data_IF_792266088231
#
_entry.id   IF_792266088231
#
_cell.length_a   1.000
_cell.length_b   1.000
_cell.length_c   1.000
_cell.angle_alpha   90.00
_cell.angle_beta   90.00
_cell.angle_gamma   90.00
#
_symmetry.space_group_name_H-M   'P 1'
#
loop_
_entity.id
_entity.type
_entity.pdbx_description
1 polymer ?
#
# COMPACT_ATOMS: atom_id res chain seq x y z
N UNK A 1 -9.27 41.41 -6.88
CA UNK A 1 -8.72 41.14 -7.88
C UNK A 1 -7.45 41.23 -7.99
N UNK A 2 -6.50 41.55 -6.80
CA UNK A 2 -5.07 41.14 -7.50
C UNK A 2 -4.29 40.22 -7.02
N UNK A 3 -5.22 39.57 -5.80
CA UNK A 3 -5.01 37.86 -5.67
C UNK A 3 -5.45 36.84 -6.37
N UNK A 4 -6.26 37.18 -7.76
CA UNK A 4 -6.55 36.50 -8.68
C UNK A 4 -5.75 36.36 -9.78
N UNK A 5 -5.40 37.81 -10.10
CA UNK A 5 -4.22 37.86 -10.64
C UNK A 5 -2.92 36.98 -10.64
N UNK A 6 -2.46 37.15 -9.26
CA UNK A 6 -1.59 36.39 -8.67
C UNK A 6 -1.66 35.39 -8.73
N UNK A 7 -2.60 34.19 -8.46
CA UNK A 7 -2.75 33.14 -8.71
C UNK A 7 -2.77 32.47 -10.45
N UNK A 8 -3.19 33.39 -10.72
CA UNK A 8 -2.93 32.86 -12.33
C UNK A 8 -2.12 33.29 -13.21
N UNK A 9 -0.94 34.20 -12.36
CA UNK A 9 0.02 34.43 -12.90
C UNK A 9 1.15 33.49 -12.28
N UNK A 10 0.85 32.60 -11.20
CA UNK A 10 1.62 32.03 -10.86
C UNK A 10 1.60 29.96 -11.18
N UNK A 11 0.04 30.23 -11.73
CA UNK A 11 -0.07 28.97 -12.56
C UNK A 11 0.18 28.96 -14.20
N UNK A 12 0.40 29.77 -14.69
CA UNK A 12 0.94 30.31 -15.65
C UNK A 12 2.08 30.15 -15.91
N UNK A 13 3.34 30.26 -15.14
CA UNK A 13 4.44 30.57 -14.84
C UNK A 13 4.83 29.11 -14.26
N UNK A 14 4.54 28.25 -13.92
CA UNK A 14 4.91 26.88 -13.52
C UNK A 14 4.56 26.29 -14.89
N UNK A 15 3.62 26.51 -15.82
CA UNK A 15 3.13 26.00 -16.71
C UNK A 15 4.18 25.72 -17.62
N UNK A 16 4.98 27.04 -17.89
CA UNK A 16 5.39 27.68 -18.71
C UNK A 16 6.96 26.56 -18.53
N UNK A 17 7.26 26.52 -17.21
CA UNK A 17 8.57 26.32 -16.40
C UNK A 17 8.53 24.53 -17.03
N UNK A 18 7.47 24.09 -17.15
CA UNK A 18 7.57 22.51 -17.35
C UNK A 18 8.33 22.45 -18.64
N UNK A 19 8.57 21.16 -18.53
CA UNK A 19 9.42 21.01 -20.04
C UNK A 19 8.34 20.64 -21.26
N UNK A 20 9.02 20.21 -22.60
CA UNK A 20 7.74 20.15 -23.84
C UNK A 20 7.69 18.77 -23.32
N UNK A 21 8.59 17.56 -22.48
CA UNK A 21 8.04 16.08 -22.83
C UNK A 21 7.00 16.00 -21.20
N UNK A 22 6.91 17.12 -20.33
CA UNK A 22 5.65 17.24 -19.42
C UNK A 22 4.85 17.43 -20.00
N UNK A 23 4.60 18.65 -20.98
CA UNK A 23 3.14 19.34 -21.39
C UNK A 23 2.67 18.30 -22.18
N UNK A 24 3.55 17.18 -22.82
CA UNK A 24 2.52 16.01 -23.97
C UNK A 24 2.09 14.79 -22.61
N UNK A 25 2.09 15.17 -21.36
CA UNK A 25 1.82 14.17 -20.34
C UNK A 25 0.98 15.11 -19.38
N UNK A 26 0.40 15.77 -19.75
CA UNK A 26 -1.28 16.59 -19.13
C UNK A 26 -2.01 15.86 -19.29
N UNK A 27 -2.12 14.81 -19.93
CA UNK A 27 -3.70 14.48 -20.35
C UNK A 27 -3.97 13.42 -18.96
N UNK A 28 -4.87 12.63 -18.39
CA UNK A 28 -5.30 11.96 -17.89
C UNK A 28 -4.36 10.52 -18.48
N UNK A 29 -3.31 10.40 -17.31
CA UNK A 29 -2.38 9.56 -17.27
C UNK A 29 -3.02 7.91 -17.19
N UNK A 30 -2.12 7.10 -16.88
CA UNK A 30 -2.38 5.60 -16.77
C UNK A 30 -2.98 5.62 -15.03
N UNK A 31 -4.46 4.83 -15.47
CA UNK A 31 -4.77 4.61 -13.62
C UNK A 31 -4.25 3.85 -12.63
N UNK A 32 -3.32 3.36 -13.22
CA UNK A 32 -2.54 2.67 -12.09
C UNK A 32 -1.08 3.83 -11.75
N UNK A 33 -1.01 4.88 -12.39
CA UNK A 33 0.08 5.78 -12.07
C UNK A 33 1.20 5.63 -13.53
N UNK A 34 2.30 6.42 -13.20
CA UNK A 34 3.26 6.29 -14.18
C UNK A 34 4.09 5.05 -14.32
N UNK A 35 3.98 4.62 -16.08
CA UNK A 35 4.69 3.46 -15.90
C UNK A 35 6.11 2.90 -15.70
N UNK A 36 6.84 3.91 -15.39
CA UNK A 36 8.43 4.32 -15.59
C UNK A 36 8.86 4.27 -13.66
N UNK A 37 7.98 4.71 -13.16
CA UNK A 37 7.68 5.02 -11.62
C UNK A 37 7.53 3.97 -10.90
N UNK A 38 6.39 2.89 -11.80
CA UNK A 38 5.87 1.57 -11.72
C UNK A 38 7.01 0.24 -12.01
N UNK A 39 8.14 0.34 -12.98
CA UNK A 39 9.19 -0.22 -13.36
C UNK A 39 10.24 -0.05 -12.28
N UNK A 40 10.47 1.17 -12.10
CA UNK A 40 11.19 1.46 -10.88
C UNK A 40 11.27 1.21 -9.64
N UNK A 41 9.96 1.15 -9.25
CA UNK A 41 9.39 0.42 -7.61
C UNK A 41 9.55 -1.42 -8.25
N UNK A 42 9.26 -2.22 -9.27
CA UNK A 42 9.00 -3.45 -9.46
C UNK A 42 11.01 -3.83 -9.35
N UNK A 43 11.77 -3.14 -9.87
CA UNK A 43 13.04 -3.41 -9.70
C UNK A 43 13.65 -3.21 -8.13
N UNK A 44 13.05 -2.15 -7.91
CA UNK A 44 13.68 -2.04 -6.20
C UNK A 44 12.74 -2.69 -4.95
N UNK A 45 11.69 -3.60 -5.57
CA UNK A 45 10.82 -4.64 -4.72
C UNK A 45 12.16 -5.95 -5.33
N UNK A 46 12.35 -6.28 -6.23
CA UNK A 46 12.87 -7.54 -6.46
C UNK A 46 14.54 -7.25 -5.78
N UNK A 47 15.01 -6.02 -5.63
CA UNK A 47 16.85 -5.79 -5.44
C UNK A 47 16.65 -6.29 -3.83
N UNK A 48 15.54 -5.17 -3.22
CA UNK A 48 15.55 -4.69 -1.39
C UNK A 48 14.62 -6.05 -0.96
N UNK A 49 13.86 -6.34 -1.48
CA UNK A 49 12.55 -7.11 -0.95
C UNK A 49 12.75 -8.66 -1.50
N UNK A 50 12.92 -9.02 -2.08
CA UNK A 50 13.37 -10.11 -3.35
C UNK A 50 11.80 -10.36 -3.85
N UNK A 51 10.67 -9.56 -3.82
CA UNK A 51 9.57 -9.24 -4.11
C UNK A 51 9.76 -9.80 -6.02
N UNK A 52 9.60 -10.49 -6.37
CA UNK A 52 9.39 -10.29 -8.29
C UNK A 52 8.32 -10.33 -8.42
N UNK A 53 7.43 -8.69 -9.60
CA UNK A 53 6.68 -8.88 -9.77
C UNK A 53 6.79 -7.92 -11.13
N UNK A 54 5.49 -7.90 -11.91
CA UNK A 54 5.65 -7.19 -13.18
C UNK A 54 5.14 -5.71 -12.83
N UNK A 55 5.39 -4.84 -13.58
CA UNK A 55 4.98 -3.39 -13.27
C UNK A 55 3.62 -3.35 -13.37
N UNK A 56 2.54 -4.11 -13.96
CA UNK A 56 1.60 -3.77 -14.74
C UNK A 56 0.46 -4.16 -12.91
N UNK A 57 0.86 -5.37 -12.12
CA UNK A 57 0.75 -5.57 -10.72
C UNK A 57 0.59 -4.27 -10.00
N UNK A 58 1.48 -3.09 -9.89
CA UNK A 58 1.61 -2.30 -9.49
C UNK A 58 0.30 -0.92 -9.48
N UNK A 59 -0.05 -0.60 -8.73
CA UNK A 59 -0.78 0.49 -8.28
C UNK A 59 -0.65 1.98 -7.74
N UNK A 60 -0.06 3.20 -7.82
CA UNK A 60 0.16 4.08 -7.68
C UNK A 60 -0.52 5.05 -6.29
N UNK A 61 -0.27 5.06 -5.59
CA UNK A 61 -0.84 5.98 -4.32
C UNK A 61 -0.77 6.90 -3.66
N UNK A 62 -1.16 7.84 -2.97
CA UNK A 62 -1.47 9.12 -2.28
C UNK A 62 -0.83 8.56 -1.13
N UNK A 63 0.00 7.61 -0.67
CA UNK A 63 0.32 6.69 0.34
C UNK A 63 -0.06 5.34 0.41
N UNK A 64 -0.21 4.61 2.20
CA UNK A 64 -0.37 3.69 2.10
C UNK A 64 -2.15 3.56 2.59
N UNK A 65 -2.16 4.65 3.26
CA UNK A 65 -3.89 4.75 3.80
C UNK A 65 -4.85 4.63 2.77
N UNK A 66 -4.39 5.42 1.14
CA UNK A 66 -5.21 5.16 -0.11
C UNK A 66 -5.17 3.84 -0.43
N UNK A 67 -4.06 3.19 -0.75
CA UNK A 67 -3.89 1.93 -0.61
C UNK A 67 -4.84 1.03 0.38
N UNK A 68 -5.19 1.33 1.61
CA UNK A 68 -5.87 0.73 2.31
C UNK A 68 -7.50 0.98 1.67
N UNK A 69 -7.99 2.07 1.59
CA UNK A 69 -9.50 2.56 0.63
C UNK A 69 -9.21 2.12 -0.29
N UNK A 70 -8.35 1.81 -1.41
CA UNK A 70 -8.58 0.99 -2.67
C UNK A 70 -8.53 -0.74 -2.40
N UNK A 71 -8.18 -1.12 -1.55
CA UNK A 71 -8.16 -3.03 -1.36
C UNK A 71 -9.20 -2.94 -0.80
N UNK A 72 -9.81 -2.18 0.51
CA UNK A 72 -11.09 -2.30 1.62
C UNK A 72 -12.81 -2.11 0.08
N UNK A 73 -12.60 -1.30 -0.26
CA UNK A 73 -13.33 -0.78 -1.66
C UNK A 73 -13.57 -1.72 -2.55
N UNK A 74 -12.22 -2.47 -3.19
CA UNK A 74 -12.22 -3.43 -4.36
C UNK A 74 -13.20 -4.95 -3.71
N UNK A 75 -12.78 -5.22 -2.49
CA UNK A 75 -13.15 -6.68 -1.84
C UNK A 75 -13.87 -6.76 -0.83
N UNK A 76 -14.01 -5.51 -0.20
CA UNK A 76 -14.96 -5.68 1.36
C UNK A 76 -16.52 -5.17 1.04
N UNK A 77 -17.33 -5.76 1.78
CA UNK A 77 -18.97 -5.67 1.55
C UNK A 77 -19.02 -5.46 3.39
N UNK A 78 -19.98 -4.48 3.28
CA UNK A 78 -20.83 -4.39 5.11
C UNK A 78 -20.99 -5.87 5.28
N UNK A 79 -20.35 -5.88 6.65
CA UNK A 79 -20.17 -7.32 7.25
C UNK A 79 -20.04 -7.91 7.36
N UNK A 80 -18.32 -7.62 6.21
CA UNK A 80 -17.42 -8.76 5.87
C UNK A 80 -16.62 -8.74 7.41
N UNK A 81 -16.22 -9.95 7.63
CA UNK A 81 -14.75 -10.29 9.05
C UNK A 81 -13.76 -10.00 8.40
N UNK A 82 -12.97 -9.03 9.60
CA UNK A 82 -11.64 -8.33 9.03
C UNK A 82 -10.69 -8.26 10.42
N UNK A 83 -9.80 -9.13 10.20
CA UNK A 83 -9.17 -9.73 11.25
C UNK A 83 -8.08 -8.48 11.68
N UNK A 84 -7.70 -7.59 11.93
CA UNK A 84 -6.53 -6.72 12.38
C UNK A 84 -5.88 -6.66 13.54
N UNK A 85 -4.55 -6.31 13.76
CA UNK A 85 -3.38 -6.24 14.23
C UNK A 85 -3.81 -5.26 15.57
N UNK A 86 -3.53 -5.81 16.96
CA UNK A 86 -4.33 -5.19 17.70
C UNK A 86 -3.27 -5.24 19.36
N UNK A 87 -2.33 -4.01 19.56
CA UNK A 87 -2.48 -2.68 19.02
C UNK A 87 -2.25 -2.48 18.04
N UNK A 88 -2.64 -2.04 16.58
CA UNK A 88 -2.37 -1.42 15.42
C UNK A 88 -2.25 -0.28 14.57
N UNK A 89 -2.27 -0.18 13.46
CA UNK A 89 -2.37 0.94 12.47
C UNK A 89 -3.55 1.72 12.61
N UNK A 90 -4.34 2.53 13.70
CA UNK A 90 -5.32 3.36 13.67
C UNK A 90 -6.06 3.82 12.41
N UNK A 91 -5.50 4.31 11.32
CA UNK A 91 -6.56 5.09 10.13
C UNK A 91 -6.33 3.69 9.57
N UNK A 92 -5.55 2.76 9.68
CA UNK A 92 -6.17 1.46 8.28
C UNK A 92 -7.27 0.92 8.77
N UNK A 93 -7.53 0.38 10.27
CA UNK A 93 -8.72 0.20 11.26
C UNK A 93 -10.08 1.02 10.85
N UNK A 94 -9.60 2.31 11.16
CA UNK A 94 -10.67 3.25 10.92
C UNK A 94 -11.44 3.19 8.95
N UNK A 95 -10.75 2.87 7.95
CA UNK A 95 -11.00 2.50 6.68
C UNK A 95 -12.04 1.75 6.82
N UNK A 96 -11.48 0.49 7.04
CA UNK A 96 -12.18 -0.96 7.38
C UNK A 96 -13.81 -0.67 7.96
N UNK A 97 -13.20 -0.36 9.22
CA UNK A 97 -14.65 0.36 9.39
C UNK A 97 -15.66 1.19 8.80
N UNK A 98 -15.12 2.32 8.19
CA UNK A 98 -15.83 3.10 7.59
C UNK A 98 -16.50 2.20 6.05
N UNK A 99 -15.98 0.97 5.80
CA UNK A 99 -16.83 0.01 4.80
C UNK A 99 -17.72 -0.78 5.31
N UNK A 100 -18.02 -0.50 6.65
CA UNK A 100 -19.00 -1.58 6.99
C UNK A 100 -18.72 -2.64 7.23
N UNK A 101 -17.09 -3.07 7.30
CA UNK A 101 -16.42 -4.35 7.73
C UNK A 101 -16.55 -4.68 9.52
N UNK A 102 -16.62 -5.41 9.88
CA UNK A 102 -16.74 -6.17 11.37
C UNK A 102 -15.08 -6.61 11.84
N UNK A 103 -14.51 -5.53 12.42
CA UNK A 103 -13.29 -5.08 12.32
C UNK A 103 -12.84 -6.00 14.25
N UNK A 104 -12.30 -7.38 13.56
CA UNK A 104 -12.05 -7.98 14.59
C UNK A 104 -11.06 -7.53 15.16
N UNK A 105 -10.21 -7.33 16.57
CA UNK A 105 -9.18 -7.27 16.92
C UNK A 105 -8.26 -8.51 17.32
N UNK A 106 -7.46 -8.56 16.50
CA UNK A 106 -6.38 -9.99 16.80
C UNK A 106 -5.31 -9.21 17.84
N UNK A 107 -4.76 -9.99 18.96
CA UNK A 107 -3.72 -9.59 19.95
C UNK A 107 -2.24 -10.04 19.07
N UNK A 108 -1.43 -9.43 19.72
CA UNK A 108 -0.06 -9.61 19.14
C UNK A 108 0.46 -10.19 19.93
N UNK A 109 1.27 -11.43 19.62
CA UNK A 109 2.64 -12.20 20.53
C UNK A 109 3.98 -11.74 20.15
N UNK A 110 4.54 -12.55 20.93
CA UNK A 110 6.23 -12.72 20.36
C UNK A 110 6.59 -13.24 18.89
N UNK A 111 5.95 -13.66 18.29
CA UNK A 111 5.89 -14.03 16.96
C UNK A 111 5.23 -12.78 16.04
N UNK A 112 4.66 -12.09 16.38
CA UNK A 112 3.21 -11.09 15.77
C UNK A 112 2.00 -11.49 15.98
N UNK A 113 0.90 -11.94 14.64
CA UNK A 113 -0.55 -11.50 14.77
C UNK A 113 -0.47 -13.04 15.67
N UNK A 114 -1.49 -13.16 16.48
CA UNK A 114 -1.68 -14.61 16.99
C UNK A 114 -2.82 -14.94 16.43
N UNK A 115 -2.36 -16.11 15.86
CA UNK A 115 -3.37 -16.92 14.59
C UNK A 115 -4.02 -17.46 15.66
N UNK A 116 -3.62 -18.38 16.37
CA UNK A 116 -4.05 -18.95 17.18
C UNK A 116 -5.38 -18.92 17.85
N UNK A 117 -5.24 -17.32 18.43
CA UNK A 117 -6.46 -16.74 18.99
C UNK A 117 -7.53 -16.15 18.64
N UNK A 118 -6.90 -16.00 17.31
CA UNK A 118 -8.10 -15.14 16.18
C UNK A 118 -8.81 -16.64 15.46
N UNK A 119 -8.28 -17.81 15.35
CA UNK A 119 -9.13 -18.78 14.72
C UNK A 119 -9.73 -19.16 15.82
N UNK A 120 -9.63 -19.31 17.22
CA UNK A 120 -10.49 -19.74 18.27
C UNK A 120 -11.77 -18.82 18.56
N UNK A 121 -11.46 -17.70 18.47
CA UNK A 121 -12.11 -16.41 18.51
C UNK A 121 -13.17 -15.63 17.63
N UNK A 122 -12.69 -16.07 16.77
CA UNK A 122 -13.68 -14.98 15.43
C UNK A 122 -13.95 -15.99 14.36
N UNK A 123 -14.43 -15.41 13.27
CA UNK A 123 -15.16 -15.45 12.38
C UNK A 123 -14.58 -16.07 11.18
N UNK A 124 -14.42 -16.82 10.38
CA UNK A 124 -12.92 -16.54 8.97
C UNK A 124 -13.26 -15.45 8.77
N UNK A 125 -12.30 -14.69 8.47
CA UNK A 125 -12.13 -13.45 8.09
C UNK A 125 -11.88 -13.15 6.24
N UNK A 126 -12.61 -12.35 5.51
CA UNK A 126 -12.19 -11.88 4.33
C UNK A 126 -11.04 -11.49 4.14
N UNK A 127 -10.59 -10.62 5.09
CA UNK A 127 -9.22 -9.56 5.21
C UNK A 127 -8.63 -9.51 6.42
N UNK A 128 -7.22 -10.01 6.40
CA UNK A 128 -6.48 -9.99 7.38
C UNK A 128 -5.57 -8.82 7.24
N UNK A 129 -5.13 -7.71 8.06
CA UNK A 129 -4.01 -6.82 8.27
C UNK A 129 -3.26 -7.12 9.13
N UNK A 130 -1.87 -6.62 8.49
CA UNK A 130 -0.56 -7.01 9.22
C UNK A 130 0.47 -6.37 8.58
N UNK A 131 1.40 -6.03 9.90
CA UNK A 131 2.74 -5.66 9.74
C UNK A 131 4.10 -6.19 9.93
N UNK A 132 3.81 -7.10 9.31
CA UNK A 132 5.04 -8.55 9.27
C UNK A 132 6.75 -8.40 9.30
N UNK A 133 7.29 -7.19 9.09
CA UNK A 133 8.27 -6.62 8.64
C UNK A 133 8.72 -5.85 10.32
N UNK A 134 7.72 -5.39 10.67
CA UNK A 134 7.88 -4.30 11.84
C UNK A 134 6.92 -3.74 12.46
N UNK A 135 6.13 -4.93 13.64
CA UNK A 135 4.72 -4.26 13.87
C UNK A 135 4.35 -3.53 14.62
N UNK A 136 3.51 -2.50 14.34
CA UNK A 136 3.19 -1.26 14.60
C UNK A 136 1.78 -1.01 15.82
N UNK A 137 2.46 -0.25 17.11
CA UNK A 137 3.20 -0.02 17.33
C UNK A 137 4.61 -1.05 17.98
N UNK A 138 4.54 -1.94 18.28
CA UNK A 138 5.57 -3.08 19.10
C UNK A 138 6.85 -3.37 18.43
N UNK A 139 7.22 -2.89 17.01
CA UNK A 139 8.31 -3.46 16.80
C UNK A 139 9.00 -4.77 16.36
N UNK A 140 7.35 -5.92 16.59
CA UNK A 140 7.62 -6.80 16.69
C UNK A 140 7.96 -7.76 15.39
N UNK A 141 8.68 -8.46 14.89
CA UNK A 141 9.33 -8.99 13.64
C UNK A 141 8.46 -10.09 13.49
N UNK A 142 7.36 -10.51 12.67
CA UNK A 142 6.67 -11.80 12.81
C UNK A 142 7.77 -13.14 12.30
N UNK A 143 7.54 -13.93 12.42
CA UNK A 143 8.44 -15.29 12.76
C UNK A 143 8.28 -15.72 11.25
N UNK A 144 8.89 -16.01 11.22
CA UNK A 144 8.92 -17.17 9.23
C UNK A 144 8.11 -18.00 9.46
N UNK A 145 8.06 -18.57 10.88
CA UNK A 145 6.66 -20.42 11.41
C UNK A 145 5.20 -19.52 10.88
N UNK A 146 4.99 -18.25 11.83
CA UNK A 146 3.79 -17.53 11.75
C UNK A 146 3.29 -17.12 10.74
N UNK A 147 5.00 -16.13 9.53
CA UNK A 147 4.01 -16.05 8.15
C UNK A 147 3.58 -17.24 6.96
N UNK A 148 4.32 -18.41 6.98
CA UNK A 148 3.86 -19.33 6.75
C UNK A 148 2.70 -20.26 7.00
N UNK A 149 2.39 -20.20 8.49
CA UNK A 149 0.93 -20.37 9.18
C UNK A 149 -0.14 -19.54 8.85
N UNK A 150 -0.09 -18.41 8.65
CA UNK A 150 -0.84 -17.24 8.34
C UNK A 150 -1.35 -17.43 6.58
N UNK A 151 0.06 -17.55 5.83
CA UNK A 151 -0.76 -18.17 4.56
C UNK A 151 -1.36 -19.03 4.15
N UNK A 152 -1.09 -19.85 4.75
CA UNK A 152 -1.70 -21.25 5.04
C UNK A 152 -2.89 -21.35 5.00
N UNK A 153 -3.42 -20.31 6.18
CA UNK A 153 -4.51 -20.50 6.74
C UNK A 153 -5.21 -19.31 5.87
N UNK A 154 -5.15 -18.32 5.17
CA UNK A 154 -5.01 -17.62 4.07
C UNK A 154 -5.92 -18.57 2.96
N UNK A 155 -4.81 -19.27 2.09
CA UNK A 155 -5.18 -20.11 1.06
C UNK A 155 -6.38 -20.83 1.48
N UNK A 156 -6.16 -21.82 2.27
CA UNK A 156 -7.31 -22.55 2.81
C UNK A 156 -8.74 -22.17 2.89
N UNK A 157 -8.91 -20.56 3.29
CA UNK A 157 -9.86 -20.10 3.79
C UNK A 157 -10.42 -19.06 2.45
N UNK A 158 -9.74 -19.20 1.57
CA UNK A 158 -9.74 -17.64 0.57
C UNK A 158 -10.28 -16.51 1.23
N UNK A 159 -9.28 -16.04 2.37
CA UNK A 159 -8.81 -14.37 2.89
C UNK A 159 -8.00 -13.93 1.97
N UNK A 160 -7.87 -13.18 2.26
CA UNK A 160 -6.76 -11.98 1.71
C UNK A 160 -5.88 -11.66 2.97
N UNK A 161 -4.65 -11.38 2.44
CA UNK A 161 -3.70 -10.37 3.58
C UNK A 161 -3.51 -8.76 2.67
N UNK A 162 -3.49 -8.20 3.87
CA UNK A 162 -2.64 -6.96 3.28
C UNK A 162 -1.12 -7.05 4.53
N UNK A 163 -0.52 -6.75 3.99
CA UNK A 163 1.36 -6.73 4.17
C UNK A 163 1.37 -5.27 4.04
N UNK A 164 1.16 -4.60 5.10
CA UNK A 164 1.81 -2.98 5.41
C UNK A 164 3.27 -3.18 5.31
N UNK A 165 3.87 -2.74 5.01
CA UNK A 165 5.88 -2.87 4.70
C UNK A 165 5.72 -1.63 4.57
N UNK A 166 5.88 -0.35 5.97
CA UNK A 166 6.04 1.13 5.94
C UNK A 166 7.73 1.33 6.40
N UNK A 167 8.16 0.67 6.97
CA UNK A 167 9.60 1.06 7.38
C UNK A 167 11.07 0.04 6.73
N UNK A 168 10.55 -1.11 6.20
CA UNK A 168 11.70 -1.79 6.16
C UNK A 168 12.94 -1.72 5.70
N UNK A 169 12.81 -0.83 4.96
CA UNK A 169 14.02 0.04 4.36
C UNK A 169 15.04 0.31 5.51
N UNK A 170 14.68 0.49 6.47
CA UNK A 170 15.43 1.42 7.64
C UNK A 170 15.85 0.07 8.78
N UNK A 171 15.95 -1.13 8.08
CA UNK A 171 16.61 -2.49 8.98
C UNK A 171 18.14 -1.74 9.36
N UNK A 172 18.43 -1.53 10.75
CA UNK A 172 19.76 -1.69 10.86
C UNK A 172 20.46 -3.12 11.70
N UNK A 173 19.90 -3.85 11.59
CA UNK A 173 20.44 -5.56 12.48
C UNK A 173 19.77 -6.89 11.24
N UNK A 174 20.93 -7.72 10.64
CA UNK A 174 20.13 -8.89 10.59
C UNK A 174 19.99 -8.46 9.04
N UNK A 175 20.10 -9.87 8.33
CA UNK A 175 19.07 -9.93 7.08
C UNK A 175 17.52 -9.85 7.17
N UNK A 176 17.26 -9.05 6.59
CA UNK A 176 15.71 -9.22 6.57
C UNK A 176 14.83 -10.46 6.05
N UNK A 177 13.97 -10.76 6.90
CA UNK A 177 13.35 -11.89 6.57
C UNK A 177 12.30 -11.75 4.85
N UNK A 178 11.95 -12.70 4.13
CA UNK A 178 11.23 -12.54 2.77
C UNK A 178 9.94 -11.28 3.19
N UNK A 179 9.32 -11.21 2.47
CA UNK A 179 8.11 -10.31 2.76
C UNK A 179 7.10 -11.69 2.50
N UNK A 180 6.30 -11.51 3.15
CA UNK A 180 5.00 -12.69 3.67
C UNK A 180 4.65 -12.24 1.89
N UNK A 181 4.35 -11.54 0.92
CA UNK A 181 4.23 -11.65 -0.68
C UNK A 181 5.47 -12.54 -1.40
N UNK A 182 6.31 -12.46 -0.69
CA UNK A 182 7.41 -13.42 -1.23
C UNK A 182 7.27 -14.33 -0.98
N UNK A 183 6.72 -14.92 -0.07
CA UNK A 183 6.72 -16.34 0.16
C UNK A 183 5.13 -17.05 0.26
N UNK A 184 4.38 -16.18 -0.48
CA UNK A 184 2.53 -16.34 -1.23
C UNK A 184 2.73 -16.90 -2.15
N UNK A 185 2.45 -18.49 -2.50
CA UNK A 185 2.35 -19.34 -3.93
C UNK A 185 0.77 -18.71 -3.76
N UNK A 186 -0.16 -18.57 -2.58
CA UNK A 186 -1.49 -18.87 -3.38
C UNK A 186 -2.06 -17.36 -3.93
N UNK A 187 -0.88 -15.96 -3.73
CA UNK A 187 -1.76 -15.00 -4.43
C UNK A 187 -2.52 -14.14 -3.93
N UNK A 188 -2.39 -14.39 -2.30
CA UNK A 188 -3.42 -13.87 -1.32
C UNK A 188 -3.06 -12.28 -0.81
N UNK A 189 -1.49 -11.92 -1.30
CA UNK A 189 -1.18 -11.30 -0.42
C UNK A 189 -1.09 -9.57 -1.19
N UNK A 190 -2.09 -8.69 -1.07
CA UNK A 190 -1.43 -7.23 -1.30
C UNK A 190 -0.36 -6.67 -0.43
N UNK A 191 0.58 -6.44 -1.04
CA UNK A 191 2.09 -5.41 -0.82
C UNK A 191 1.58 -4.22 -0.76
N UNK A 192 1.86 -3.42 0.56
CA UNK A 192 1.33 -2.19 0.68
C UNK A 192 2.74 -1.43 1.10
N UNK A 193 3.51 -0.49 -0.11
CA UNK A 193 4.55 0.28 0.54
C UNK A 193 4.07 1.87 0.78
N UNK A 194 5.23 2.59 1.33
CA UNK A 194 5.36 3.98 1.06
C UNK A 194 6.55 4.65 1.22
N UNK A 195 6.87 5.90 0.21
CA UNK A 195 7.41 6.73 0.55
C UNK A 195 8.17 7.63 1.57
N UNK A 196 6.70 7.49 2.25
CA UNK A 196 6.49 8.67 3.40
C UNK A 196 7.99 8.65 4.07
N UNK A 197 8.31 7.56 4.65
CA UNK A 197 9.79 7.15 5.46
C UNK A 197 11.10 6.96 4.94
N UNK A 198 10.84 7.02 4.00
CA UNK A 198 12.18 6.82 3.14
C UNK A 198 12.65 8.27 2.11
N UNK A 199 11.32 8.63 1.88
CA UNK A 199 12.02 10.19 1.22
C UNK A 199 11.76 11.27 2.56
N UNK A 200 10.25 11.47 2.16
CA UNK A 200 9.64 12.23 2.79
C UNK A 200 7.76 12.55 2.98
N UNK A 201 7.36 12.40 4.36
CA UNK A 201 6.19 12.59 4.47
C UNK A 201 5.02 13.40 3.79
N UNK A 202 5.78 14.66 3.00
CA UNK A 202 5.54 15.64 2.27
C UNK A 202 5.26 15.14 0.50
N UNK A 203 5.87 14.02 0.09
CA UNK A 203 5.88 13.34 -1.24
C UNK A 203 4.13 12.60 -1.04
N UNK A 204 3.54 12.28 -0.03
CA UNK A 204 2.64 11.64 0.10
C UNK A 204 2.04 10.56 -1.63
N UNK A 205 3.45 9.97 -1.37
CA UNK A 205 3.33 8.74 -2.64
C UNK A 205 3.68 7.20 -2.07
N UNK A 206 2.76 6.26 -2.39
CA UNK A 206 2.87 5.23 -2.03
C UNK A 206 2.37 4.03 -2.95
N UNK A 207 2.34 2.84 -2.98
CA UNK A 207 1.86 1.73 -4.03
C UNK A 207 1.44 0.54 -3.29
N UNK A 208 0.55 -0.17 -3.96
CA UNK A 208 0.14 -1.59 -3.97
C UNK A 208 0.39 -2.37 -4.77
N UNK A 209 0.88 -3.93 -4.26
CA UNK A 209 0.82 -4.57 -5.65
C UNK A 209 -0.24 -5.42 -5.37
N UNK A 210 -0.73 -5.72 -6.29
CA UNK A 210 -2.18 -6.50 -6.59
C UNK A 210 -1.72 -8.16 -7.28
N UNK A 211 -2.13 -8.94 -6.87
CA UNK A 211 -2.57 -10.49 -7.76
C UNK A 211 -2.81 -9.96 -9.02
N UNK A 212 -2.19 -10.58 -9.85
CA UNK A 212 -2.39 -10.40 -11.27
C UNK A 212 -3.60 -10.93 -11.65
N UNK A 213 -4.65 -11.70 -11.52
CA UNK A 213 -5.86 -11.75 -11.58
C UNK A 213 -6.77 -10.50 -10.96
N UNK A 214 -6.09 -9.37 -10.33
CA UNK A 214 -7.60 -8.50 -9.90
C UNK A 214 -6.89 -7.02 -10.49
N UNK A 215 -6.12 -6.87 -11.09
CA UNK A 215 -5.51 -5.93 -12.27
C UNK A 215 -6.33 -4.89 -12.74
N UNK A 216 -7.00 -5.80 -13.21
CA UNK A 216 -8.56 -5.02 -13.62
C UNK A 216 -9.70 -5.15 -12.65
N UNK A 217 -10.04 -5.54 -11.72
CA UNK A 217 -10.69 -4.71 -11.22
C UNK A 217 -10.33 -3.53 -9.96
N UNK A 218 -8.82 -3.92 -9.72
CA UNK A 218 -8.77 -2.60 -9.36
C UNK A 218 -8.19 -1.06 -10.17
N UNK A 219 -7.77 -1.47 -11.22
CA UNK A 219 -8.19 -0.40 -12.53
C UNK A 219 -9.48 0.19 -12.24
N UNK A 220 -10.39 -0.64 -12.31
CA UNK A 220 -12.03 -0.01 -11.99
C UNK A 220 -12.07 0.42 -11.15
N UNK A 221 -11.67 0.39 -9.45
CA UNK A 221 -11.69 0.66 -8.73
C UNK A 221 -11.08 2.15 -8.18
N UNK A 222 -9.83 2.00 -8.84
CA UNK A 222 -8.78 3.41 -9.32
C UNK A 222 -9.53 4.61 -9.74
N UNK A 223 -10.20 4.38 -10.60
CA UNK A 223 -11.11 5.13 -11.33
C UNK A 223 -12.21 5.42 -11.06
N UNK A 224 -12.97 5.14 -10.13
CA UNK A 224 -14.15 5.63 -9.43
C UNK A 224 -13.82 6.33 -8.30
N UNK A 225 -12.46 6.01 -7.59
CA UNK A 225 -12.08 7.00 -6.57
C UNK A 225 -11.58 7.91 -6.81
N UNK A 226 -11.15 8.37 -7.98
CA UNK A 226 -10.42 9.21 -8.51
C UNK A 226 -8.86 9.13 -9.01
N UNK A 227 -8.27 9.63 -10.20
CA UNK A 227 -6.86 9.68 -10.70
C UNK A 227 -5.95 10.25 -9.62
N UNK A 228 -5.14 9.90 -8.99
CA UNK A 228 -3.79 10.81 -8.69
C UNK A 228 -3.15 11.49 -9.58
N UNK A 229 -3.21 13.07 -9.73
CA UNK A 229 -2.22 13.60 -10.54
C UNK A 229 -0.33 13.22 -9.55
N UNK A 230 0.04 12.49 -10.44
CA UNK A 230 1.54 11.95 -9.12
C UNK A 230 2.46 13.30 -9.83
N UNK A 231 2.20 13.45 -11.24
CA UNK A 231 2.79 14.33 -11.96
C UNK A 231 3.37 15.60 -11.33
N UNK A 232 2.49 15.77 -10.54
CA UNK A 232 3.12 17.43 -9.84
C UNK A 232 3.51 17.43 -8.43
N UNK A 233 3.64 16.11 -7.47
CA UNK A 233 4.57 15.85 -6.47
C UNK A 233 5.94 15.59 -6.64
N UNK A 234 6.66 15.07 -7.77
CA UNK A 234 7.33 14.95 -8.41
C UNK A 234 8.16 16.21 -8.43
N UNK A 235 7.86 16.62 -9.39
CA UNK A 235 8.79 18.11 -9.79
C UNK A 235 8.92 19.47 -8.25
N UNK A 236 8.68 19.08 -7.08
CA UNK A 236 8.41 19.79 -5.58
C UNK A 236 9.73 19.46 -5.07
N UNK A 237 9.99 18.19 -5.39
CA UNK A 237 11.17 17.47 -4.74
C UNK A 237 12.78 17.96 -5.47
N UNK A 238 12.37 18.01 -6.53
CA UNK A 238 13.45 18.81 -7.15
C UNK A 238 13.71 20.32 -6.68
N UNK A 239 12.63 21.59 -6.94
CA UNK A 239 12.89 22.71 -6.47
C UNK A 239 13.74 22.80 -4.61
N UNK A 240 14.22 21.98 -4.30
CA UNK A 240 14.61 22.07 -2.58
C UNK A 240 15.83 21.97 -2.79
N UNK A 241 16.65 21.30 -4.23
CA UNK A 241 17.62 21.28 -4.21
C UNK A 241 18.66 22.50 -5.13
N UNK A 242 18.00 23.24 -5.49
CA UNK A 242 18.95 24.45 -6.45
C UNK A 242 19.51 25.72 -5.23
#
# INVERSE_FOLDING_TARGET
LVLRRQRQMCIRDRFNAMSESDRYNLGYGSLNGSRDLRRSIAQHLADARGLRVDAGQIVITSGAQQAFVLISFALLKAGDTVWYENPGHIAGRDVMTAMGANVMPVPIDAEGLDLDYAKNNFDIPKLIFATPSHQHPLGITMSLARRLSLLKFAGNNNSWIIEDDYDSEFRYRGRPLPALSTLDEERRVFYVGTFSKALCSAVRLGYVVVPEWLIETFAKATNLLGQNCLLYTSDAADEERG
#
